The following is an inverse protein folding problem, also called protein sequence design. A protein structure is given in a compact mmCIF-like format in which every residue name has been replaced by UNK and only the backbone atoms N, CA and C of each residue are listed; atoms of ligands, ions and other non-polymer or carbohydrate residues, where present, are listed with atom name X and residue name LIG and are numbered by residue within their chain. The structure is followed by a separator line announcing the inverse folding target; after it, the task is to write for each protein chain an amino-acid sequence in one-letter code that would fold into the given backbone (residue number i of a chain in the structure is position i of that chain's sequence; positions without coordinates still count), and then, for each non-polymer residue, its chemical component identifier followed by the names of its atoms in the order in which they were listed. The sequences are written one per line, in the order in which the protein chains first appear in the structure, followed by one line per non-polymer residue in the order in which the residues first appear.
data_IF_035190675273
#
_entry.id   IF_035190675273
#
_cell.length_a   1.000
_cell.length_b   1.000
_cell.length_c   1.000
_cell.angle_alpha   90.00
_cell.angle_beta   90.00
_cell.angle_gamma   90.00
#
_symmetry.space_group_name_H-M   'P 1'
#
loop_
_entity.id
_entity.type
_entity.pdbx_description
1 polymer ?
#
# COMPACT_ATOMS: atom_id res chain seq x y z
N UNK A 1 -8.35 -13.60 -2.18
CA UNK A 1 -8.01 -12.52 -1.19
C UNK A 1 -5.87 -12.60 -0.77
N UNK A 2 -6.15 -13.75 -0.21
CA UNK A 2 -4.42 -13.61 0.09
C UNK A 2 -3.38 -13.94 -1.04
N UNK A 3 -3.62 -14.23 -1.89
CA UNK A 3 -2.31 -14.55 -3.28
C UNK A 3 -2.72 -12.98 -3.74
N UNK A 4 -3.95 -11.65 -4.22
CA UNK A 4 -4.10 -10.44 -4.53
C UNK A 4 -2.94 -9.64 -3.43
N UNK A 5 -3.21 -10.26 -2.05
CA UNK A 5 -2.55 -9.12 -0.88
C UNK A 5 -1.25 -9.67 -0.35
N UNK A 6 -1.18 -10.22 -0.58
CA UNK A 6 -0.03 -11.70 -0.06
C UNK A 6 0.92 -11.55 -0.98
N UNK A 7 1.93 -12.66 -0.96
CA UNK A 7 3.35 -12.96 -1.84
C UNK A 7 2.94 -13.90 -2.99
N UNK A 8 1.53 -13.63 -3.39
CA UNK A 8 0.91 -14.76 -4.69
C UNK A 8 0.73 -15.87 -4.09
N UNK A 9 0.99 -16.80 -2.86
CA UNK A 9 1.01 -17.82 -3.18
C UNK A 9 -0.98 -17.52 -2.50
N UNK A 10 -1.67 -19.27 -3.28
CA UNK A 10 -3.00 -19.41 -2.45
C UNK A 10 -2.81 -19.82 -1.26
N UNK A 11 -3.78 -19.21 -0.09
CA UNK A 11 -4.17 -19.35 0.88
C UNK A 11 -4.25 -20.72 1.60
N UNK A 12 -4.86 -22.06 0.45
CA UNK A 12 -5.00 -23.34 0.92
C UNK A 12 -3.20 -23.79 1.23
N UNK A 13 -2.44 -23.42 0.22
CA UNK A 13 -1.15 -24.34 -0.21
C UNK A 13 -0.04 -23.31 1.28
N UNK A 14 -0.18 -22.47 1.92
CA UNK A 14 0.43 -21.69 3.05
C UNK A 14 0.43 -23.24 4.08
N UNK A 15 2.05 -22.89 4.86
CA UNK A 15 1.84 -23.79 6.22
C UNK A 15 0.54 -23.81 6.71
N UNK A 16 0.29 -24.76 7.62
CA UNK A 16 -0.80 -25.05 8.67
C UNK A 16 -0.71 -23.38 9.56
N UNK A 17 0.54 -23.63 10.35
CA UNK A 17 0.35 -22.41 11.30
C UNK A 17 -0.18 -21.16 10.93
N UNK A 18 0.53 -20.58 9.57
CA UNK A 18 0.48 -19.71 8.52
C UNK A 18 -1.22 -19.30 8.66
N UNK A 19 -1.70 -20.41 7.83
CA UNK A 19 -3.31 -20.22 7.69
C UNK A 19 -3.94 -19.97 9.15
N UNK A 20 -3.59 -20.65 9.95
CA UNK A 20 -4.36 -20.56 11.93
C UNK A 20 -3.81 -19.00 12.07
N UNK A 21 -2.62 -18.41 11.86
CA UNK A 21 -2.61 -17.05 12.07
C UNK A 21 -3.23 -16.48 11.76
N UNK A 22 -3.30 -16.32 9.98
CA UNK A 22 -4.59 -15.78 9.34
C UNK A 22 -5.88 -15.84 9.92
N UNK A 23 -6.56 -16.79 9.71
CA UNK A 23 -7.78 -17.00 10.34
C UNK A 23 -8.19 -16.32 11.57
N UNK A 24 -7.34 -16.40 12.53
CA UNK A 24 -7.13 -15.22 13.79
C UNK A 24 -7.27 -14.35 13.63
N UNK A 25 -6.78 -13.78 12.91
CA UNK A 25 -6.83 -12.32 12.84
C UNK A 25 -7.44 -11.64 11.30
N UNK A 26 -8.34 -12.83 10.70
CA UNK A 26 -8.83 -11.86 9.61
C UNK A 26 -9.89 -10.54 9.85
N UNK A 27 -10.53 -11.30 11.03
CA UNK A 27 -11.63 -10.01 11.43
C UNK A 27 -10.91 -8.75 11.81
N UNK A 28 -9.67 -8.46 11.11
CA UNK A 28 -8.82 -7.59 11.57
C UNK A 28 -9.06 -6.59 10.48
N UNK A 29 -9.36 -7.11 9.31
CA UNK A 29 -9.44 -6.76 8.04
C UNK A 29 -10.62 -5.74 7.91
N UNK A 30 -11.98 -6.79 8.54
CA UNK A 30 -13.22 -5.61 8.22
C UNK A 30 -12.86 -4.65 9.69
N UNK A 31 -12.96 -5.01 10.92
CA UNK A 31 -12.45 -3.76 11.26
C UNK A 31 -11.56 -2.49 11.27
N UNK A 32 -11.04 -2.73 10.15
CA UNK A 32 -10.74 -1.19 9.26
C UNK A 32 -10.99 -0.65 8.58
N UNK A 33 -12.56 -1.35 7.71
CA UNK A 33 -13.55 -0.86 7.00
C UNK A 33 -13.75 1.10 7.28
N UNK A 34 -14.25 1.15 8.40
CA UNK A 34 -14.66 2.59 9.12
C UNK A 34 -13.32 3.78 8.29
N UNK A 35 -12.12 3.08 8.49
CA UNK A 35 -11.04 4.51 7.94
C UNK A 35 -10.95 4.15 6.54
N UNK A 36 -10.86 2.47 6.09
CA UNK A 36 -10.03 2.59 4.61
C UNK A 36 -11.49 2.83 3.54
N UNK A 37 -12.61 2.58 4.10
CA UNK A 37 -13.96 2.50 3.32
C UNK A 37 -14.52 3.86 3.38
N UNK A 38 -14.64 3.82 4.92
CA UNK A 38 -15.99 5.02 5.22
C UNK A 38 -15.23 6.67 5.05
N UNK A 39 -13.54 6.83 5.11
CA UNK A 39 -13.18 7.80 5.73
C UNK A 39 -13.25 8.15 7.13
N UNK A 40 -13.73 7.60 8.12
CA UNK A 40 -14.23 7.64 9.09
C UNK A 40 -12.80 9.22 9.98
N UNK A 41 -11.43 8.71 9.30
CA UNK A 41 -10.50 9.95 9.84
C UNK A 41 -10.74 11.49 8.89
N UNK A 42 -11.20 11.41 8.13
CA UNK A 42 -11.82 12.52 7.37
C UNK A 42 -10.61 12.80 6.75
N UNK A 43 -9.61 12.36 6.10
CA UNK A 43 -8.78 12.62 5.30
C UNK A 43 -8.76 12.76 4.00
N UNK A 44 -9.61 12.12 3.60
CA UNK A 44 -10.25 12.62 1.89
C UNK A 44 -10.77 13.90 1.55
N UNK A 45 -11.61 14.58 3.04
CA UNK A 45 -12.31 15.58 2.91
C UNK A 45 -11.19 16.97 1.71
N UNK A 46 -12.17 18.18 1.68
CA UNK A 46 -11.21 19.14 0.69
C UNK A 46 -10.50 19.79 1.60
N UNK A 47 -9.20 19.73 1.08
CA UNK A 47 -8.05 20.47 1.70
C UNK A 47 -7.40 19.12 2.73
N UNK A 48 -7.66 18.39 2.94
CA UNK A 48 -7.34 17.46 3.64
C UNK A 48 -5.95 16.73 3.10
N UNK A 49 -5.75 15.95 2.45
CA UNK A 49 -4.57 15.44 1.71
C UNK A 49 -3.64 16.72 1.47
N UNK A 50 -4.59 17.53 0.73
CA UNK A 50 -3.50 19.33 0.38
C UNK A 50 -2.93 19.46 1.66
N UNK A 51 -3.25 19.67 3.40
CA UNK A 51 -2.88 20.23 3.80
C UNK A 51 -1.43 19.18 4.34
N UNK A 52 -1.12 18.50 3.74
CA UNK A 52 0.47 18.06 3.55
C UNK A 52 1.79 18.07 3.07
N UNK A 53 1.95 18.99 4.01
CA UNK A 53 3.04 19.61 3.11
C UNK A 53 4.59 19.05 3.21
N UNK A 54 4.64 17.44 4.17
CA UNK A 54 5.68 17.27 3.56
C UNK A 54 5.92 16.24 2.28
N UNK A 55 7.32 16.46 1.71
CA UNK A 55 7.47 15.45 1.05
C UNK A 55 6.76 14.08 0.71
N UNK A 56 6.12 13.48 0.01
CA UNK A 56 5.65 12.68 -0.17
C UNK A 56 5.90 11.14 -1.12
N UNK A 57 6.46 10.00 -0.57
CA UNK A 57 7.00 9.51 -2.14
C UNK A 57 5.76 8.21 -1.90
N UNK A 58 5.38 8.00 -2.71
CA UNK A 58 4.27 6.52 -2.78
C UNK A 58 4.63 5.69 -3.56
N UNK A 59 4.53 4.62 -3.27
CA UNK A 59 5.15 3.16 -3.99
C UNK A 59 4.38 2.40 -4.39
N UNK A 60 4.26 1.39 -5.16
CA UNK A 60 3.66 0.48 -5.70
C UNK A 60 4.42 -0.58 -6.61
N UNK A 61 3.72 -2.07 -6.70
CA UNK A 61 3.99 -2.60 -7.71
C UNK A 61 3.37 -2.84 -8.91
N UNK A 62 3.95 -3.00 -10.10
CA UNK A 62 3.30 -2.75 -11.30
C UNK A 62 2.39 -3.92 -11.60
N UNK A 63 2.38 -4.85 -10.86
CA UNK A 63 1.67 -5.73 -11.01
C UNK A 63 0.08 -6.37 -9.66
N UNK A 64 -0.14 -5.25 -9.16
CA UNK A 64 -0.54 -4.90 -7.72
C UNK A 64 -2.17 -5.03 -8.68
N UNK A 65 -3.29 -5.31 -7.99
CA UNK A 65 -4.91 -5.47 -8.35
C UNK A 65 -4.97 -3.68 -8.69
N UNK A 66 -5.45 -3.41 -9.69
CA UNK A 66 -6.32 -2.08 -10.38
C UNK A 66 -6.85 -1.49 -9.63
N UNK A 67 -6.99 -1.33 -8.13
CA UNK A 67 -7.39 -0.42 -7.27
C UNK A 67 -5.57 -0.06 -6.26
N UNK A 68 -5.49 -0.49 -6.52
CA UNK A 68 -3.98 0.14 -6.64
C UNK A 68 -3.77 1.36 -6.89
N UNK A 69 -3.42 1.24 -8.64
CA UNK A 69 -3.40 2.37 -9.56
C UNK A 69 -4.11 3.47 -9.45
N UNK A 70 -5.54 2.92 -8.96
CA UNK A 70 -6.77 3.81 -8.79
C UNK A 70 -6.37 5.00 -7.37
N UNK A 71 -5.75 4.36 -6.52
CA UNK A 71 -5.68 5.26 -5.47
C UNK A 71 -4.13 5.58 -5.03
N UNK A 72 -2.88 5.12 -5.94
CA UNK A 72 -2.21 5.76 -6.31
C UNK A 72 -2.24 6.98 -7.17
N UNK A 73 -2.56 7.21 -8.26
CA UNK A 73 -3.30 8.11 -9.26
C UNK A 73 -4.09 9.32 -8.40
N UNK A 74 -5.38 8.89 -7.22
CA UNK A 74 -6.27 9.49 -7.10
C UNK A 74 -5.17 10.51 -5.85
N UNK A 75 -4.53 9.82 -5.01
CA UNK A 75 -3.47 10.74 -3.96
C UNK A 75 -2.69 11.26 -4.85
N UNK A 76 -2.25 11.01 -5.77
CA UNK A 76 -0.99 12.01 -6.44
C UNK A 76 -1.51 13.29 -7.08
N UNK A 77 -3.10 13.07 -7.51
CA UNK A 77 -3.56 14.26 -7.78
C UNK A 77 -3.97 15.20 -6.86
N UNK A 78 -3.72 15.23 -5.92
CA UNK A 78 -4.30 15.81 -4.46
C UNK A 78 -3.10 16.54 -3.44
N UNK A 79 -2.28 15.37 -3.85
CA UNK A 79 -0.70 15.59 -2.60
C UNK A 79 0.17 16.73 -3.17
N UNK A 80 0.49 17.75 -2.85
CA UNK A 80 1.49 19.27 -3.73
C UNK A 80 2.98 18.41 -3.70
N UNK A 81 3.13 17.70 -2.80
CA UNK A 81 5.04 17.54 -3.32
C UNK A 81 4.89 15.97 -3.20
N UNK A 82 4.35 15.28 -4.27
CA UNK A 82 4.70 13.69 -4.53
C UNK A 82 5.60 13.03 -5.36
N UNK A 83 5.99 12.32 -4.93
CA UNK A 83 7.12 11.29 -6.03
C UNK A 83 5.96 10.23 -5.91
N UNK A 84 6.17 9.16 -7.07
CA UNK A 84 5.90 7.84 -7.23
C UNK A 84 7.03 6.88 -7.42
N UNK A 85 7.19 5.64 -7.26
CA UNK A 85 8.04 4.81 -7.94
C UNK A 85 6.90 3.65 -7.66
N UNK A 86 6.69 2.76 -9.20
CA UNK A 86 6.33 1.73 -9.12
C UNK A 86 7.36 0.84 -10.13
N UNK A 87 7.45 -0.14 -8.91
CA UNK A 87 8.27 -1.23 -9.35
C UNK A 87 8.02 -2.52 -10.36
N UNK A 88 8.75 -2.49 -11.30
CA UNK A 88 8.65 -3.83 -12.54
C UNK A 88 8.20 -4.83 -12.07
N UNK A 89 7.20 -5.69 -12.01
CA UNK A 89 7.59 -7.52 -11.79
C UNK A 89 7.09 -7.66 -10.13
N UNK A 90 6.86 -6.69 -9.41
CA UNK A 90 6.13 -6.23 -8.16
C UNK A 90 4.75 -6.30 -7.93
N UNK A 91 4.08 -7.27 -6.98
CA UNK A 91 2.82 -6.81 -6.63
C UNK A 91 2.72 -6.10 -5.51
N UNK A 92 1.88 -6.06 -4.55
CA UNK A 92 1.10 -5.55 -3.49
C UNK A 92 2.20 -5.66 -2.59
N UNK A 93 2.61 -6.54 -2.38
CA UNK A 93 4.32 -6.89 -1.16
C UNK A 93 5.39 -6.31 -1.73
N UNK A 94 5.24 -4.96 -2.02
CA UNK A 94 6.70 -4.47 -2.98
C UNK A 94 7.98 -4.51 -2.11
N UNK A 95 7.26 -3.76 -0.92
CA UNK A 95 8.48 -3.22 -0.18
C UNK A 95 8.98 -4.49 0.50
N UNK A 96 8.33 -5.83 0.55
CA UNK A 96 8.77 -7.13 1.27
C UNK A 96 9.65 -7.95 0.07
N UNK A 97 9.44 -7.76 -1.03
CA UNK A 97 9.64 -9.18 -1.77
C UNK A 97 10.68 -7.98 -3.16
N UNK A 98 10.73 -6.67 -3.03
CA UNK A 98 11.46 -6.02 -4.09
C UNK A 98 11.72 -4.63 -3.01
N UNK A 99 12.66 -5.11 -1.80
CA UNK A 99 13.41 -4.35 -0.92
C UNK A 99 14.82 -3.79 -1.44
N UNK A 100 15.33 -3.90 -2.44
CA UNK A 100 16.43 -3.75 -3.50
C UNK A 100 16.37 -2.52 -3.74
N UNK A 101 15.05 -2.83 -4.68
CA UNK A 101 14.62 -1.56 -5.48
C UNK A 101 13.99 -0.67 -4.38
N UNK A 102 13.42 -0.48 -3.77
CA UNK A 102 12.81 -0.10 -2.94
C UNK A 102 13.54 0.86 -2.03
N UNK A 103 14.05 0.13 -0.92
CA UNK A 103 15.45 1.06 0.08
C UNK A 103 16.18 1.83 -0.18
N UNK A 104 16.85 1.93 -1.94
CA UNK A 104 17.57 3.31 -2.48
C UNK A 104 16.18 4.38 -2.65
N UNK A 105 15.22 3.80 -2.98
CA UNK A 105 14.43 4.88 -3.55
C UNK A 105 13.57 6.14 -2.25
N UNK A 106 13.31 5.21 -1.04
CA UNK A 106 13.58 5.58 0.33
C UNK A 106 14.70 6.70 0.72
N UNK A 107 15.57 5.76 0.79
CA UNK A 107 16.79 6.50 1.23
C UNK A 107 17.07 7.78 0.71
N UNK A 108 17.16 8.11 -0.63
CA UNK A 108 17.08 9.10 -1.50
C UNK A 108 15.84 10.37 -1.04
N UNK A 109 14.57 9.58 -1.11
CA UNK A 109 13.93 10.40 -0.94
C UNK A 109 13.74 11.18 0.75
N UNK A 110 14.52 10.36 1.52
CA UNK A 110 14.43 10.83 2.86
C UNK A 110 15.66 12.20 2.95
N UNK A 111 17.22 11.71 2.39
CA UNK A 111 18.01 12.37 1.91
C UNK A 111 18.08 13.79 1.20
N UNK A 112 16.44 13.46 0.52
CA UNK A 112 16.30 15.12 0.02
C UNK A 112 15.23 15.95 0.80
N UNK A 113 14.33 15.31 1.64
CA UNK A 113 13.81 16.55 2.78
C UNK A 113 15.01 17.27 3.75
#
# INVERSE_FOLDING_TARGET
FHAHWGSGDRFADLPERMRDYILDRIHLIVAQNAVLLDDAAGILRVGGLEAITAPVLLVDGASSPPIIEAVQTALTARLRHVQRLTVPGAAHMVSITHAAAVAPAVQAHLGAC
#
